data_IF_445486613060
#
_entry.id   IF_445486613060
#
_cell.length_a   1.000
_cell.length_b   1.000
_cell.length_c   1.000
_cell.angle_alpha   90.00
_cell.angle_beta   90.00
_cell.angle_gamma   90.00
#
_symmetry.space_group_name_H-M   'P 1'
#
loop_
_entity.id
_entity.type
_entity.pdbx_description
1 polymer ?
#
# COMPACT_ATOMS: atom_id res chain seq x y z
N UNK A 1 2.55 3.45 -24.49
CA UNK A 1 3.76 4.13 -24.48
C UNK A 1 3.41 5.36 -23.96
N UNK A 2 3.15 6.11 -22.58
CA UNK A 2 3.63 7.55 -22.52
C UNK A 2 3.89 7.36 -21.60
N UNK A 3 5.10 7.06 -20.62
CA UNK A 3 6.04 7.30 -19.80
C UNK A 3 6.30 8.67 -19.47
N UNK A 4 5.58 9.48 -18.70
CA UNK A 4 5.51 10.88 -18.06
C UNK A 4 6.69 10.98 -16.86
N UNK A 5 8.13 11.49 -17.60
CA UNK A 5 9.03 11.95 -16.46
C UNK A 5 9.01 13.31 -15.95
N UNK A 6 8.33 13.76 -14.53
CA UNK A 6 8.07 14.84 -13.99
C UNK A 6 9.60 14.85 -13.33
N UNK A 7 9.60 16.45 -13.15
CA UNK A 7 10.92 17.05 -11.91
C UNK A 7 11.24 16.10 -11.36
N UNK A 8 12.67 15.85 -11.14
CA UNK A 8 13.08 15.44 -9.73
C UNK A 8 14.07 16.54 -9.03
N UNK A 9 13.96 16.78 -7.83
CA UNK A 9 15.28 17.38 -7.07
C UNK A 9 14.12 18.51 -6.53
N UNK A 10 14.63 19.60 -5.65
CA UNK A 10 14.28 20.86 -4.38
C UNK A 10 13.55 21.47 -5.87
N UNK A 11 12.42 21.29 -6.55
CA UNK A 11 11.50 21.73 -7.54
C UNK A 11 10.87 23.74 -6.89
N UNK A 12 10.62 23.44 -5.64
CA UNK A 12 10.00 24.98 -4.79
C UNK A 12 8.31 24.90 -5.00
N UNK A 13 8.05 23.73 -5.57
CA UNK A 13 6.61 23.76 -5.97
C UNK A 13 5.80 23.31 -4.64
N UNK A 14 4.98 24.14 -4.52
CA UNK A 14 4.03 24.06 -3.03
C UNK A 14 2.82 23.39 -3.58
N UNK A 15 2.04 22.72 -2.60
CA UNK A 15 0.57 22.51 -2.24
C UNK A 15 -0.61 23.41 -2.45
N UNK A 16 -1.42 22.70 -2.14
CA UNK A 16 -2.82 23.61 -2.07
C UNK A 16 -2.81 24.50 -0.77
N UNK A 17 -2.17 24.45 0.08
CA UNK A 17 -1.94 25.09 1.51
C UNK A 17 -0.56 25.74 1.33
N UNK A 18 0.47 25.75 0.20
CA UNK A 18 1.43 26.73 0.15
C UNK A 18 2.44 26.40 0.92
N UNK A 19 2.74 24.78 1.17
CA UNK A 19 3.67 24.36 1.50
C UNK A 19 4.65 23.32 0.57
N UNK A 20 5.84 23.39 0.66
CA UNK A 20 6.62 23.16 -0.36
C UNK A 20 6.74 21.40 -0.95
N UNK A 21 6.32 20.53 -1.84
CA UNK A 21 6.08 19.84 -2.10
C UNK A 21 7.29 18.99 -1.66
N UNK A 22 7.85 17.83 -1.15
CA UNK A 22 8.34 16.90 -1.00
C UNK A 22 9.41 16.04 -2.24
N UNK A 23 10.56 16.13 -2.40
CA UNK A 23 11.46 16.28 -3.28
C UNK A 23 11.31 14.48 -3.90
N UNK A 24 11.24 14.35 -5.60
CA UNK A 24 11.06 13.40 -6.21
C UNK A 24 12.58 12.24 -5.90
N UNK A 25 12.17 11.13 -5.81
CA UNK A 25 13.46 10.32 -5.94
C UNK A 25 13.14 9.98 -7.79
N UNK A 26 14.79 9.60 -8.44
CA UNK A 26 14.63 9.27 -9.61
C UNK A 26 13.54 7.91 -10.37
N UNK A 27 13.20 7.10 -9.13
CA UNK A 27 11.93 6.17 -9.52
C UNK A 27 10.91 6.27 -8.96
N UNK A 28 10.69 7.48 -8.15
CA UNK A 28 9.34 8.35 -8.11
C UNK A 28 8.29 9.55 -9.45
N UNK A 29 10.14 9.46 -10.13
CA UNK A 29 9.55 10.99 -10.91
C UNK A 29 9.14 10.11 -12.16
N UNK A 30 9.28 8.99 -12.40
CA UNK A 30 8.99 7.92 -13.21
C UNK A 30 8.01 7.40 -13.66
N UNK A 31 6.86 8.25 -13.95
CA UNK A 31 5.68 7.42 -13.63
C UNK A 31 5.05 7.00 -15.66
N UNK A 32 4.78 5.39 -15.11
CA UNK A 32 4.77 4.80 -15.78
C UNK A 32 3.14 4.72 -16.26
N UNK A 33 1.87 5.13 -16.01
CA UNK A 33 0.21 4.83 -15.99
C UNK A 33 -0.14 3.95 -16.70
N UNK A 34 0.03 3.05 -17.69
CA UNK A 34 0.12 1.73 -17.91
C UNK A 34 0.33 0.83 -17.26
N UNK A 35 1.76 0.61 -16.73
CA UNK A 35 2.32 -0.15 -15.95
C UNK A 35 1.25 -0.31 -14.26
N UNK A 36 1.49 1.07 -14.34
CA UNK A 36 -0.09 1.58 -12.68
C UNK A 36 -0.87 0.77 -12.66
N UNK A 37 -1.80 1.14 -13.70
CA UNK A 37 -3.19 0.54 -14.47
C UNK A 37 -3.27 -0.96 -14.49
N UNK A 38 -1.86 -1.78 -15.13
CA UNK A 38 -1.61 -2.94 -14.93
C UNK A 38 -1.85 -4.03 -13.88
N UNK A 39 -1.09 -2.83 -13.00
CA UNK A 39 -0.78 -3.27 -11.46
C UNK A 39 -2.41 -3.50 -10.65
N UNK A 40 -3.15 -2.64 -11.02
CA UNK A 40 -4.47 -2.20 -10.05
C UNK A 40 -5.12 -3.28 -10.07
N UNK A 41 -5.60 -3.35 -9.25
CA UNK A 41 -6.77 -4.83 -9.59
C UNK A 41 -8.24 -4.16 -8.83
N UNK A 42 -9.13 -4.30 -9.84
CA UNK A 42 -10.60 -4.02 -9.43
C UNK A 42 -11.63 -5.15 -8.93
N UNK A 43 -12.60 -5.35 -8.41
CA UNK A 43 -13.27 -6.31 -7.14
C UNK A 43 -13.87 -6.21 -8.26
N UNK A 44 -14.50 -7.47 -8.45
CA UNK A 44 -15.95 -7.56 -9.38
C UNK A 44 -16.93 -7.47 -9.00
N UNK A 45 -17.52 -7.08 -8.01
CA UNK A 45 -18.80 -6.95 -6.79
C UNK A 45 -17.95 -5.38 -6.36
N UNK A 46 -18.61 -4.82 -5.92
CA UNK A 46 -18.59 -3.70 -4.72
C UNK A 46 -18.60 -4.06 -3.24
N UNK A 47 -18.05 -4.18 -2.40
CA UNK A 47 -16.99 -4.49 -0.90
C UNK A 47 -16.82 -5.59 -1.00
N UNK A 48 -16.13 -6.13 -2.21
CA UNK A 48 -15.08 -7.36 -2.27
C UNK A 48 -13.96 -7.00 -2.27
N UNK A 49 -13.03 -7.99 -1.98
CA UNK A 49 -11.35 -7.55 -1.72
C UNK A 49 -11.13 -7.51 -2.98
N UNK A 50 -9.75 -6.60 -3.70
CA UNK A 50 -9.97 -6.55 -5.02
C UNK A 50 -8.50 -7.90 -5.23
N UNK A 51 -7.97 -8.04 -4.32
CA UNK A 51 -7.37 -9.37 -4.56
C UNK A 51 -7.66 -10.67 -4.58
N UNK A 52 -6.61 -11.58 -4.63
CA UNK A 52 -7.07 -12.92 -5.09
C UNK A 52 -7.23 -13.80 -3.64
N UNK A 53 -8.26 -13.76 -2.98
CA UNK A 53 -8.52 -14.51 -1.71
C UNK A 53 -7.36 -15.62 -0.70
N UNK A 54 -7.31 -16.47 -1.86
CA UNK A 54 -6.18 -17.87 -1.32
C UNK A 54 -4.84 -17.43 -1.87
N UNK A 55 -4.39 -16.31 -2.32
CA UNK A 55 -2.87 -15.83 -2.36
C UNK A 55 -2.80 -14.68 -1.40
N UNK A 56 -3.54 -13.90 -0.93
CA UNK A 56 -4.31 -13.00 0.33
C UNK A 56 -3.58 -13.92 1.85
N UNK A 57 -4.35 -14.81 1.50
CA UNK A 57 -4.18 -15.78 2.99
C UNK A 57 -3.04 -16.34 3.14
N UNK A 58 -2.22 -16.66 2.05
CA UNK A 58 -1.24 -16.89 1.84
C UNK A 58 0.52 -16.30 2.59
N UNK A 59 0.08 -14.89 1.68
CA UNK A 59 1.31 -14.14 2.04
C UNK A 59 0.55 -13.44 3.74
N UNK A 60 -0.35 -13.61 4.07
CA UNK A 60 -1.30 -12.92 5.44
C UNK A 60 0.02 -14.33 6.65
N UNK A 61 -0.25 -15.80 5.92
CA UNK A 61 0.50 -16.57 6.65
C UNK A 61 1.70 -16.44 6.89
N UNK A 62 2.81 -15.98 5.79
CA UNK A 62 3.89 -16.21 5.27
C UNK A 62 4.24 -14.55 6.64
N UNK A 63 3.54 -13.67 6.30
CA UNK A 63 3.94 -12.71 7.31
C UNK A 63 3.56 -12.35 8.62
N UNK A 64 2.80 -13.70 9.02
CA UNK A 64 2.27 -14.30 10.67
C UNK A 64 3.45 -15.16 10.97
N UNK A 65 4.12 -15.71 9.70
CA UNK A 65 4.94 -16.70 10.72
C UNK A 65 6.49 -15.53 11.08
N UNK A 66 6.58 -14.36 9.63
CA UNK A 66 7.38 -14.06 10.32
C UNK A 66 7.61 -12.97 11.50
N UNK A 67 6.50 -12.45 11.77
CA UNK A 67 5.98 -11.27 13.25
C UNK A 67 6.08 -12.59 14.09
N UNK A 68 5.56 -13.75 14.33
CA UNK A 68 5.91 -14.69 15.18
C UNK A 68 7.74 -14.94 15.55
N UNK A 69 7.91 -14.88 14.44
CA UNK A 69 9.93 -15.40 14.44
C UNK A 69 10.42 -13.69 15.04
N UNK A 70 9.75 -12.81 14.91
CA UNK A 70 10.06 -11.41 14.94
C UNK A 70 9.46 -11.18 16.64
N UNK A 71 8.87 -11.17 17.02
CA UNK A 71 8.00 -10.95 18.74
C UNK A 71 8.21 -12.12 19.15
N UNK A 72 8.51 -12.74 20.47
CA UNK A 72 8.21 -12.98 21.14
C UNK A 72 6.82 -13.18 22.02
N UNK A 73 5.92 -11.71 21.71
CA UNK A 73 4.55 -12.10 22.23
C UNK A 73 4.19 -10.67 21.13
N UNK A 74 2.73 -10.87 21.33
CA UNK A 74 2.25 -9.84 20.56
C UNK A 74 0.83 -9.63 20.94
N UNK A 75 0.13 -8.92 21.79
CA UNK A 75 -1.01 -8.35 22.19
C UNK A 75 -1.60 -7.29 21.61
N UNK A 76 -2.84 -7.55 21.54
CA UNK A 76 -3.74 -7.17 20.13
C UNK A 76 -5.23 -7.05 21.28
N UNK A 77 -5.71 -5.59 21.54
CA UNK A 77 -6.39 -5.65 22.19
C UNK A 77 -7.52 -4.72 21.19
N UNK A 78 -8.77 -4.52 22.02
CA UNK A 78 -9.77 -3.47 21.29
C UNK A 78 -10.39 -4.60 20.01
N UNK A 79 -10.41 -4.98 19.77
CA UNK A 79 -10.80 -5.86 18.68
C UNK A 79 -12.31 -5.77 18.56
N UNK A 80 -12.70 -6.12 19.56
CA UNK A 80 -14.19 -5.94 19.62
C UNK A 80 -15.27 -4.36 19.16
N UNK A 81 -14.45 -3.74 19.60
CA UNK A 81 -14.58 -2.31 18.59
C UNK A 81 -15.14 -2.28 17.24
N UNK A 82 -14.74 -3.31 16.45
CA UNK A 82 -14.17 -3.38 15.12
C UNK A 82 -15.52 -3.88 14.86
N UNK A 83 -16.64 -2.95 14.19
CA UNK A 83 -18.05 -3.00 13.35
C UNK A 83 -18.00 -4.25 12.94
N UNK A 84 -18.67 -5.31 12.39
CA UNK A 84 -18.64 -6.56 11.31
C UNK A 84 -19.09 -6.32 10.21
N UNK A 85 -20.41 -5.23 9.96
CA UNK A 85 -20.66 -4.86 8.84
C UNK A 85 -20.58 -3.27 8.32
N UNK A 86 -19.18 -2.77 8.96
CA UNK A 86 -18.47 -1.81 7.86
C UNK A 86 -17.77 -1.76 7.97
N UNK A 87 -17.09 -0.93 6.46
CA UNK A 87 -15.83 -0.61 6.23
C UNK A 87 -14.83 -0.07 7.32
N UNK A 88 -13.47 -0.30 7.00
CA UNK A 88 -12.34 0.16 7.69
C UNK A 88 -11.53 0.96 7.39
N UNK A 89 -11.05 1.60 8.30
CA UNK A 89 -9.84 2.55 7.75
C UNK A 89 -8.72 2.35 8.48
N UNK A 90 -7.68 1.62 8.63
CA UNK A 90 -6.71 1.59 10.05
C UNK A 90 -5.48 2.11 9.89
N UNK A 91 -5.40 3.28 10.42
CA UNK A 91 -4.37 4.03 11.00
C UNK A 91 -3.32 4.04 11.97
N UNK A 92 -2.06 3.99 11.65
CA UNK A 92 -1.17 3.40 13.20
C UNK A 92 0.12 4.51 12.63
N UNK A 93 0.79 5.23 13.68
CA UNK A 93 1.93 5.57 13.45
C UNK A 93 3.35 3.99 12.84
N UNK A 94 3.90 4.95 11.68
CA UNK A 94 4.86 4.37 11.08
C UNK A 94 5.98 5.09 11.41
N UNK A 95 6.96 4.23 11.93
CA UNK A 95 8.31 4.21 12.07
C UNK A 95 9.36 3.25 11.61
N UNK A 96 8.65 1.87 11.57
CA UNK A 96 9.28 0.98 10.58
C UNK A 96 8.84 0.64 9.03
N UNK A 97 8.86 0.67 8.00
CA UNK A 97 8.21 0.49 6.59
C UNK A 97 7.78 -1.23 6.30
N UNK A 98 8.54 -2.10 7.50
CA UNK A 98 7.85 -3.23 7.07
C UNK A 98 6.91 -3.72 8.56
N UNK A 99 7.72 -3.44 9.36
CA UNK A 99 7.01 -4.34 10.39
C UNK A 99 5.40 -3.50 11.15
N UNK A 100 5.47 -2.15 10.51
CA UNK A 100 4.18 -1.63 10.76
C UNK A 100 3.12 -1.94 10.27
N UNK A 101 2.91 -1.71 9.14
CA UNK A 101 2.20 -2.49 8.12
C UNK A 101 1.84 -4.38 8.01
N UNK A 102 2.70 -4.78 8.50
CA UNK A 102 2.91 -6.44 8.99
C UNK A 102 2.26 -6.57 10.23
N UNK A 103 2.58 -6.11 11.10
CA UNK A 103 1.84 -6.04 12.69
C UNK A 103 0.46 -5.82 12.33
N UNK A 104 0.04 -4.70 11.57
CA UNK A 104 -1.38 -3.98 11.27
C UNK A 104 -2.33 -5.39 10.21
N UNK A 105 -1.22 -6.22 8.91
CA UNK A 105 -1.86 -7.06 8.47
C UNK A 105 -2.35 -8.31 9.31
N UNK A 106 -1.26 -8.76 9.79
CA UNK A 106 -1.24 -9.94 10.58
C UNK A 106 -2.82 -10.19 11.68
N UNK A 107 -2.93 -8.98 12.59
CA UNK A 107 -3.98 -8.78 13.44
C UNK A 107 -4.95 -8.21 13.15
N UNK A 108 -5.25 -7.72 12.04
CA UNK A 108 -6.43 -6.63 11.18
C UNK A 108 -7.73 -8.46 11.44
N UNK A 109 -8.98 -8.39 11.94
CA UNK A 109 -10.11 -9.43 11.94
C UNK A 109 -9.99 -9.30 10.26
N UNK A 110 -9.79 -7.85 9.72
CA UNK A 110 -11.00 -8.20 8.06
C UNK A 110 -9.94 -8.21 6.80
N UNK A 111 -9.60 -8.40 5.70
CA UNK A 111 -9.18 -7.98 4.71
C UNK A 111 -8.59 -6.74 4.01
N UNK A 112 -7.57 -6.69 4.24
CA UNK A 112 -6.60 -5.42 3.99
C UNK A 112 -6.46 -4.46 2.64
N UNK A 113 -6.88 -3.62 1.80
CA UNK A 113 -6.32 -3.17 1.02
C UNK A 113 -5.25 -2.23 1.25
N UNK A 114 -3.91 -2.30 0.97
CA UNK A 114 -2.92 -1.28 0.90
C UNK A 114 -2.60 -0.33 0.17
N UNK A 115 -2.78 0.79 0.46
CA UNK A 115 -2.37 1.48 -0.55
C UNK A 115 -0.87 2.09 -0.96
N UNK A 116 0.18 1.02 -1.55
CA UNK A 116 1.58 1.42 -1.77
C UNK A 116 1.55 2.91 -2.79
N UNK A 117 3.02 3.25 -2.65
CA UNK A 117 3.44 4.15 -3.85
C UNK A 117 3.87 3.29 -4.90
N UNK A 118 3.37 4.62 -6.15
CA UNK A 118 3.53 3.72 -7.52
C UNK A 118 4.44 2.97 -8.24
N UNK A 119 6.04 3.51 -7.78
CA UNK A 119 7.25 3.04 -7.95
C UNK A 119 7.04 1.66 -7.25
N UNK A 120 6.80 1.77 -5.99
CA UNK A 120 6.85 0.42 -5.21
C UNK A 120 6.03 -0.82 -5.96
N UNK A 121 5.06 -0.49 -6.09
CA UNK A 121 4.03 -1.40 -6.71
C UNK A 121 4.11 -2.01 -8.06
N UNK A 122 5.18 -0.83 -8.81
CA UNK A 122 5.46 -1.62 -10.12
C UNK A 122 6.96 -2.14 -10.37
N UNK A 123 7.55 -3.01 -9.24
CA UNK A 123 8.81 -3.49 -9.25
C UNK A 123 8.59 -4.67 -9.51
N UNK A 124 9.42 -4.88 -10.13
CA UNK A 124 9.11 -6.68 -10.88
C UNK A 124 9.10 -7.81 -10.02
N UNK A 125 9.59 -7.59 -9.14
CA UNK A 125 9.28 -9.16 -7.69
C UNK A 125 8.09 -8.50 -7.09
N UNK A 126 8.12 -7.09 -6.49
CA UNK A 126 7.11 -6.37 -5.22
C UNK A 126 5.42 -6.50 -6.18
N UNK A 127 5.61 -6.07 -6.92
CA UNK A 127 4.28 -5.62 -7.99
C UNK A 127 3.64 -6.88 -8.28
N UNK A 128 3.67 -7.97 -8.73
CA UNK A 128 2.99 -9.32 -8.89
C UNK A 128 2.44 -9.39 -7.29
N UNK A 129 3.06 -9.72 -6.64
CA UNK A 129 2.74 -9.76 -4.92
C UNK A 129 2.11 -9.29 -4.68
N UNK A 130 2.35 -7.60 -4.84
CA UNK A 130 1.08 -6.53 -3.91
C UNK A 130 -0.27 -6.58 -5.00
N UNK A 131 0.32 -6.59 -6.04
CA UNK A 131 -0.91 -6.77 -6.89
C UNK A 131 -2.23 -7.86 -6.85
N UNK A 132 -1.76 -9.23 -6.49
CA UNK A 132 -2.40 -10.21 -6.49
C UNK A 132 -2.88 -9.93 -4.86
N UNK A 133 -2.00 -9.68 -3.72
CA UNK A 133 -2.99 -9.41 -2.67
C UNK A 133 -4.00 -8.02 -2.65
N UNK A 134 -3.95 -7.77 -3.69
CA UNK A 134 -4.99 -6.61 -3.73
C UNK A 134 -4.50 -4.76 -3.27
N UNK A 135 -3.01 -4.72 -3.21
CA UNK A 135 -2.49 -3.34 -3.16
C UNK A 135 -2.90 -2.38 -4.27
N UNK A 136 -3.03 -1.28 -3.85
CA UNK A 136 -3.64 -0.26 -4.94
C UNK A 136 -2.15 0.83 -4.65
N UNK A 137 -2.62 0.82 -6.03
CA UNK A 137 -0.90 2.10 -6.84
C UNK A 137 -2.09 3.53 -6.76
N UNK A 138 -0.91 4.23 -5.63
CA UNK A 138 -1.10 5.68 -4.79
C UNK A 138 -0.47 6.65 -5.76
N UNK A 139 -1.12 7.59 -6.51
CA UNK A 139 0.11 8.59 -6.87
C UNK A 139 0.06 10.02 -6.07
N UNK A 140 1.15 10.35 -5.09
CA UNK A 140 1.20 11.51 -4.69
C UNK A 140 0.73 12.69 -5.44
N UNK A 141 0.58 14.27 -4.89
CA UNK A 141 0.66 15.14 -5.84
C UNK A 141 1.91 15.69 -6.43
N UNK A 142 3.13 15.40 -5.81
CA UNK A 142 3.82 15.71 -6.45
C UNK A 142 4.73 15.01 -7.48
N UNK A 143 3.33 13.92 -7.50
CA UNK A 143 4.24 12.97 -8.88
C UNK A 143 2.49 12.89 -9.95
N UNK A 144 1.41 13.31 -9.52
CA UNK A 144 0.04 13.85 -10.54
C UNK A 144 0.06 15.08 -11.19
N UNK A 145 1.34 15.71 -11.60
CA UNK A 145 2.19 17.13 -12.27
C UNK A 145 1.57 16.83 -13.84
#
# INVERSE_FOLDING_TARGET
>A
MVEQTVQTGEDGALDHHGETLPPLSKSASRINVEKIESKRRIASKAGDHPGVGWFYRMIRGLSRLAMNQQFRTIEVTGQEHIAEDAGILTVGWHTNGLIDPSTIFVTQPKMLVFGGRHDLITRPIIGPIASLSGAQPVLRQAEAR
#
